data_IF_692083669816
#
_entry.id   IF_692083669816
#
_cell.length_a   1.000
_cell.length_b   1.000
_cell.length_c   1.000
_cell.angle_alpha   90.00
_cell.angle_beta   90.00
_cell.angle_gamma   90.00
#
_symmetry.space_group_name_H-M   'P 1'
#
loop_
_entity.id
_entity.type
_entity.pdbx_description
1 polymer ?
#
# COMPACT_ATOMS: atom_id res chain seq x y z
N UNK A 1 -55.67 -7.37 43.70
CA UNK A 1 -54.93 -8.56 42.42
C UNK A 1 -54.26 -7.52 41.51
N UNK A 2 -53.40 -6.85 41.84
CA UNK A 2 -51.95 -6.59 40.54
C UNK A 2 -51.53 -7.07 39.48
N UNK A 3 -51.53 -7.61 38.25
CA UNK A 3 -50.39 -8.07 37.61
C UNK A 3 -49.38 -7.43 37.68
N UNK A 4 -48.07 -7.95 37.68
CA UNK A 4 -47.03 -6.85 37.18
C UNK A 4 -46.33 -7.28 35.64
N UNK A 5 -46.94 -5.98 34.78
CA UNK A 5 -46.14 -6.13 33.27
C UNK A 5 -44.68 -5.54 33.50
N UNK A 6 -44.35 -7.15 32.97
CA UNK A 6 -42.84 -7.30 33.01
C UNK A 6 -42.63 -6.45 31.50
N UNK A 7 -42.03 -5.05 31.23
CA UNK A 7 -41.09 -4.24 30.31
C UNK A 7 -39.95 -5.14 30.21
N UNK A 8 -39.78 -5.96 28.85
CA UNK A 8 -38.79 -6.67 28.31
C UNK A 8 -37.92 -5.37 27.01
N UNK A 9 -36.88 -4.70 27.77
CA UNK A 9 -36.40 -4.07 26.71
C UNK A 9 -35.16 -5.04 26.28
N UNK A 10 -35.60 -4.77 24.42
CA UNK A 10 -34.91 -5.98 23.84
C UNK A 10 -33.95 -4.50 23.73
N UNK A 11 -32.19 -4.79 23.46
CA UNK A 11 -31.53 -3.80 23.31
C UNK A 11 -31.26 -4.58 21.63
N UNK A 12 -31.35 -3.86 21.23
CA UNK A 12 -31.23 -3.30 19.38
C UNK A 12 -29.66 -3.37 19.46
N UNK A 13 -29.16 -4.47 18.97
CA UNK A 13 -27.38 -4.23 18.63
C UNK A 13 -27.96 -4.23 17.34
N UNK A 14 -27.22 -2.98 16.74
CA UNK A 14 -26.88 -2.70 15.47
C UNK A 14 -25.76 -3.03 15.32
N UNK A 15 -25.41 -4.03 14.48
CA UNK A 15 -24.22 -5.02 14.01
C UNK A 15 -23.78 -3.79 12.65
N UNK A 16 -22.44 -3.39 13.07
CA UNK A 16 -21.89 -2.92 11.91
C UNK A 16 -22.04 -3.38 10.66
N UNK A 17 -22.17 -2.97 9.38
CA UNK A 17 -21.96 -3.73 8.08
C UNK A 17 -20.90 -4.29 8.06
N UNK A 18 -20.68 -5.77 7.62
CA UNK A 18 -19.54 -6.29 7.30
C UNK A 18 -19.18 -5.51 6.19
N UNK A 19 -17.85 -5.07 6.46
CA UNK A 19 -17.17 -4.31 5.43
C UNK A 19 -16.90 -5.89 4.38
N UNK A 20 -17.13 -5.56 2.95
CA UNK A 20 -17.16 -6.35 1.73
C UNK A 20 -15.69 -6.93 2.30
N UNK A 21 -15.54 -7.91 2.50
CA UNK A 21 -14.33 -8.96 2.39
C UNK A 21 -13.39 -9.23 1.30
N UNK A 22 -12.46 -8.09 1.05
CA UNK A 22 -12.01 -8.52 -0.54
C UNK A 22 -11.05 -9.77 -0.52
N UNK A 23 -11.33 -10.69 -1.18
CA UNK A 23 -11.21 -11.67 -1.18
C UNK A 23 -9.56 -11.50 -1.88
N UNK A 24 -8.38 -12.29 -0.70
CA UNK A 24 -7.18 -12.43 -0.74
C UNK A 24 -6.78 -13.04 -2.05
N UNK A 25 -5.96 -12.41 -2.55
CA UNK A 25 -5.14 -12.61 -4.08
C UNK A 25 -6.24 -13.07 -5.08
N UNK A 26 -6.97 -11.89 -5.43
CA UNK A 26 -8.16 -12.69 -6.41
C UNK A 26 -7.94 -12.70 -7.77
N UNK A 27 -6.37 -12.19 -8.23
CA UNK A 27 -5.45 -12.51 -9.32
C UNK A 27 -4.90 -13.45 -9.29
N UNK A 28 -4.39 -14.39 -8.50
CA UNK A 28 -3.51 -16.19 -8.04
C UNK A 28 -4.20 -16.40 -9.66
N UNK A 29 -3.56 -17.06 -10.00
CA UNK A 29 -3.22 -18.56 -10.65
C UNK A 29 -3.07 -19.80 -10.15
N UNK A 30 -3.97 -20.88 -9.92
CA UNK A 30 -3.97 -22.00 -8.64
C UNK A 30 -3.29 -23.23 -9.78
N UNK A 31 -2.86 -22.75 -11.03
CA UNK A 31 -1.75 -24.03 -11.64
C UNK A 31 -0.42 -23.52 -11.65
N UNK A 32 0.13 -22.25 -11.29
CA UNK A 32 1.25 -21.86 -11.29
C UNK A 32 1.57 -21.84 -9.98
N UNK A 33 2.81 -23.38 -9.49
CA UNK A 33 3.23 -23.63 -8.30
C UNK A 33 4.36 -22.12 -7.58
N UNK A 34 4.45 -21.46 -8.47
CA UNK A 34 5.57 -20.35 -8.09
C UNK A 34 4.48 -19.09 -7.33
N UNK A 35 3.64 -18.78 -8.23
CA UNK A 35 2.35 -17.87 -7.50
C UNK A 35 1.70 -18.21 -6.34
N UNK A 36 1.48 -19.88 -6.17
CA UNK A 36 0.96 -20.19 -4.72
C UNK A 36 1.98 -20.23 -4.05
N UNK A 37 3.67 -20.81 -4.44
CA UNK A 37 4.23 -20.52 -3.06
C UNK A 37 4.21 -18.98 -2.59
N UNK A 38 4.55 -17.81 -3.43
CA UNK A 38 5.02 -16.64 -3.24
C UNK A 38 3.25 -16.24 -2.47
N UNK A 39 2.39 -16.67 -3.01
CA UNK A 39 1.04 -16.42 -2.08
C UNK A 39 1.19 -17.02 -0.51
N UNK A 40 1.39 -18.13 -0.46
CA UNK A 40 1.62 -18.50 0.76
C UNK A 40 2.69 -18.27 1.61
N UNK A 41 3.94 -17.51 1.14
CA UNK A 41 4.73 -16.97 2.07
C UNK A 41 4.30 -15.54 2.49
N UNK A 42 3.49 -15.04 1.49
CA UNK A 42 2.89 -13.94 2.03
C UNK A 42 2.01 -13.68 3.03
N UNK A 43 0.75 -14.54 2.57
CA UNK A 43 0.02 -14.72 3.76
C UNK A 43 0.57 -15.27 4.93
N UNK A 44 2.13 -15.95 4.92
CA UNK A 44 2.38 -16.24 6.34
C UNK A 44 3.12 -14.57 7.19
N UNK A 45 3.51 -13.96 6.57
CA UNK A 45 4.21 -12.82 6.88
C UNK A 45 3.16 -12.06 7.33
N UNK A 46 2.05 -11.91 6.35
CA UNK A 46 0.67 -11.10 7.03
C UNK A 46 -0.16 -11.47 8.15
N UNK A 47 0.08 -12.86 8.07
CA UNK A 47 -0.87 -13.44 9.42
C UNK A 47 -0.28 -13.36 10.56
N UNK A 48 1.58 -12.96 10.44
CA UNK A 48 2.63 -12.61 11.77
C UNK A 48 2.18 -11.09 12.32
N UNK A 49 2.16 -9.91 11.31
CA UNK A 49 1.73 -8.83 11.13
C UNK A 49 0.11 -8.41 11.68
N UNK A 50 -0.84 -9.17 11.22
CA UNK A 50 -2.33 -9.38 11.59
C UNK A 50 -2.46 -9.56 13.27
N UNK A 51 -1.25 -10.35 13.21
CA UNK A 51 -1.54 -10.68 15.01
C UNK A 51 -1.37 -9.77 16.20
N UNK A 52 -1.13 -8.48 15.70
CA UNK A 52 -0.57 -7.47 16.43
C UNK A 52 -1.79 -6.09 16.34
N UNK A 53 -1.74 -5.41 17.52
CA UNK A 53 -3.05 -4.15 16.53
C UNK A 53 -1.84 -3.04 16.38
N UNK A 54 -1.74 -3.12 15.21
CA UNK A 54 -1.39 -2.26 14.29
C UNK A 54 -1.52 -2.09 12.86
N UNK A 55 -1.30 -0.93 12.12
CA UNK A 55 -1.44 -0.85 10.92
C UNK A 55 -0.09 -1.24 9.84
N UNK A 56 -0.12 -1.62 8.98
CA UNK A 56 0.82 -2.23 7.94
C UNK A 56 0.53 -2.01 6.47
N UNK A 57 1.52 -1.86 5.82
CA UNK A 57 1.38 -2.42 4.18
C UNK A 57 1.84 -3.57 3.67
N UNK A 58 0.91 -4.06 2.74
CA UNK A 58 0.63 -4.95 1.59
C UNK A 58 1.05 -4.21 0.34
N UNK A 59 2.19 -4.23 0.12
CA UNK A 59 2.72 -3.99 -1.56
C UNK A 59 2.66 -5.45 -2.44
N UNK A 60 1.33 -4.82 -3.87
CA UNK A 60 1.35 -6.32 -4.16
C UNK A 60 1.29 -6.02 -5.49
N UNK A 61 3.12 -6.13 -5.95
CA UNK A 61 3.34 -5.70 -7.10
C UNK A 61 2.66 -7.03 -8.12
N UNK A 62 2.55 -7.73 -7.90
CA UNK A 62 1.13 -8.91 -8.68
C UNK A 62 0.22 -8.59 -9.69
N UNK A 63 -0.55 -7.74 -8.10
CA UNK A 63 -1.95 -7.01 -8.78
C UNK A 63 -1.64 -6.17 -8.83
N UNK A 64 -0.86 -4.85 -8.70
CA UNK A 64 -0.66 -3.40 -8.99
C UNK A 64 -1.15 -2.95 -8.08
N UNK A 65 -1.29 -3.30 -6.91
CA UNK A 65 -1.92 -2.61 -5.88
C UNK A 65 -1.12 -2.24 -4.50
N UNK A 66 -1.36 -1.41 -3.37
CA UNK A 66 -1.28 -0.99 -2.19
C UNK A 66 -2.18 -1.10 -1.24
N UNK A 67 -2.11 -1.49 -0.31
CA UNK A 67 -2.87 -1.57 0.31
C UNK A 67 -2.67 -1.69 2.13
N UNK A 68 -3.48 -0.74 2.71
CA UNK A 68 -3.21 0.09 3.62
C UNK A 68 -4.12 -0.86 5.02
N UNK A 69 -3.52 -1.55 5.86
CA UNK A 69 -4.32 -2.60 6.52
C UNK A 69 -4.11 -2.80 7.98
N UNK A 70 -5.09 -3.33 9.29
CA UNK A 70 -4.81 -3.07 10.49
C UNK A 70 -5.25 -4.62 10.84
N UNK A 71 -4.94 -5.36 11.68
CA UNK A 71 -5.35 -6.68 11.98
C UNK A 71 -5.78 -7.14 11.00
N UNK A 72 -5.28 -7.25 9.86
CA UNK A 72 -5.92 -8.20 8.29
C UNK A 72 -7.02 -7.70 7.84
N UNK A 73 -7.62 -6.74 7.99
CA UNK A 73 -8.58 -5.78 7.40
C UNK A 73 -7.81 -4.77 6.62
N UNK A 74 -8.78 -5.08 5.83
CA UNK A 74 -7.99 -3.45 4.39
C UNK A 74 -8.86 -2.20 4.87
N UNK A 75 -8.41 -1.61 5.29
CA UNK A 75 -8.48 -0.44 5.61
C UNK A 75 -8.58 0.75 4.38
N UNK A 76 -7.63 1.13 3.36
CA UNK A 76 -7.41 1.57 2.40
C UNK A 76 -6.48 0.93 0.87
N UNK A 77 -6.76 1.34 -0.40
CA UNK A 77 -6.50 0.09 -1.23
C UNK A 77 -6.04 1.71 -1.83
N UNK A 78 -4.52 1.48 -2.68
CA UNK A 78 -4.36 2.89 -3.51
C UNK A 78 -3.54 2.25 -4.75
N UNK A 79 -4.24 1.67 -6.25
CA UNK A 79 -3.68 1.76 -7.33
C UNK A 79 -2.47 1.90 -7.55
N UNK A 80 -1.53 1.17 -8.06
CA UNK A 80 -0.21 1.43 -8.84
C UNK A 80 -0.51 0.88 -10.18
N UNK A 81 -0.18 2.91 -10.43
CA UNK A 81 0.21 3.14 -11.97
C UNK A 81 1.40 2.15 -12.76
N UNK A 82 2.22 2.27 -12.34
CA UNK A 82 3.79 1.68 -12.71
C UNK A 82 4.31 1.38 -11.93
N UNK A 83 5.46 0.50 -11.55
CA UNK A 83 6.47 -0.18 -10.63
C UNK A 83 7.91 -0.96 -11.79
N UNK A 84 8.64 -0.39 -11.15
CA UNK A 84 10.45 -1.12 -11.61
C UNK A 84 10.65 -1.82 -10.14
N UNK A 85 11.57 -2.59 -10.60
CA UNK A 85 12.39 -3.06 -9.00
C UNK A 85 14.12 -3.67 -9.47
N UNK A 86 14.73 -3.75 -9.02
CA UNK A 86 16.61 -3.92 -9.34
C UNK A 86 16.28 -5.33 -8.84
N UNK A 87 16.39 -5.57 -7.61
CA UNK A 87 16.31 -7.28 -6.89
C UNK A 87 15.17 -7.65 -6.55
N UNK A 88 14.20 -8.09 -7.42
CA UNK A 88 12.85 -8.43 -7.26
C UNK A 88 13.21 -9.98 -6.05
N UNK A 89 14.47 -10.84 -6.71
CA UNK A 89 14.58 -12.05 -5.45
C UNK A 89 14.73 -11.82 -3.72
N UNK A 90 15.54 -10.15 -3.92
CA UNK A 90 15.70 -10.24 -1.90
C UNK A 90 14.71 -9.22 -1.31
N UNK A 91 13.32 -9.33 -2.00
CA UNK A 91 12.29 -8.39 -1.25
C UNK A 91 11.19 -9.35 -0.75
N UNK A 92 11.89 -10.23 0.38
CA UNK A 92 11.57 -11.58 0.73
C UNK A 92 11.14 -11.11 2.47
N UNK A 93 10.11 -11.26 2.95
CA UNK A 93 9.72 -10.94 4.19
C UNK A 93 9.34 -9.56 4.48
N UNK A 94 9.13 -9.04 6.04
CA UNK A 94 8.43 -7.82 6.19
C UNK A 94 9.82 -7.06 6.48
N UNK A 95 9.23 -5.55 6.26
CA UNK A 95 10.21 -4.55 6.12
C UNK A 95 9.86 -3.84 6.96
N UNK A 96 9.99 -2.82 8.05
CA UNK A 96 10.48 -1.79 8.78
C UNK A 96 10.72 -0.53 7.42
N UNK A 97 9.52 0.27 7.97
CA UNK A 97 9.48 2.18 7.77
C UNK A 97 10.62 2.42 8.21
N UNK A 98 11.78 2.94 8.00
CA UNK A 98 12.55 4.10 9.21
C UNK A 98 12.17 5.27 9.30
N UNK A 99 11.60 5.81 8.45
CA UNK A 99 11.16 6.95 8.65
C UNK A 99 10.40 7.55 7.56
N UNK A 100 9.07 8.35 8.30
CA UNK A 100 8.03 8.95 7.78
C UNK A 100 9.12 10.17 6.61
N UNK A 101 8.39 10.19 5.34
CA UNK A 101 8.78 11.31 4.26
C UNK A 101 8.84 12.92 4.88
N UNK A 102 9.35 13.93 4.83
CA UNK A 102 9.54 14.74 5.42
C UNK A 102 8.18 15.69 4.54
N UNK A 103 7.50 16.44 5.14
CA UNK A 103 6.54 17.22 5.25
C UNK A 103 6.47 18.92 5.16
N UNK A 104 6.66 19.26 4.27
CA UNK A 104 7.04 20.87 4.25
C UNK A 104 5.95 21.67 4.73
N UNK A 105 6.69 22.13 5.93
CA UNK A 105 5.42 22.81 6.38
C UNK A 105 5.33 24.94 6.01
N UNK A 106 4.45 25.05 5.80
CA UNK A 106 3.92 26.58 5.38
C UNK A 106 4.65 27.29 6.88
N UNK A 107 5.84 28.24 6.57
CA UNK A 107 6.63 29.06 7.07
C UNK A 107 5.62 30.04 7.58
N UNK A 108 5.84 30.13 8.84
CA UNK A 108 4.75 30.87 10.25
C UNK A 108 5.24 32.43 10.13
N UNK A 109 4.10 32.98 9.61
CA UNK A 109 4.83 34.46 10.41
C UNK A 109 4.43 35.03 11.79
N UNK A 110 5.66 34.78 12.51
CA UNK A 110 5.04 34.75 14.16
C UNK A 110 4.29 36.15 14.53
N UNK A 111 4.01 36.97 13.72
CA UNK A 111 3.33 38.44 13.46
C UNK A 111 1.65 37.98 12.98
N UNK A 112 1.51 37.17 12.74
CA UNK A 112 -0.10 36.88 12.43
C UNK A 112 -1.01 36.43 13.61
N UNK A 113 -1.81 37.01 14.09
CA UNK A 113 -2.56 36.36 15.18
C UNK A 113 -3.94 35.69 15.11
N UNK A 114 -3.70 34.65 13.71
CA UNK A 114 -4.32 33.81 13.08
C UNK A 114 -3.88 32.28 13.65
N UNK A 115 -4.93 31.58 13.73
CA UNK A 115 -4.85 30.34 14.83
C UNK A 115 -4.22 29.69 13.44
N UNK A 116 -3.48 28.46 13.14
CA UNK A 116 -2.58 27.87 12.25
C UNK A 116 -3.81 26.76 11.73
N UNK A 117 -3.81 26.80 10.26
CA UNK A 117 -4.55 25.74 9.59
C UNK A 117 -4.25 24.11 9.99
N UNK A 118 -5.03 23.32 10.30
CA UNK A 118 -4.10 21.95 10.24
C UNK A 118 -3.79 21.43 9.17
N UNK A 119 -2.61 20.66 9.06
CA UNK A 119 -2.18 19.89 8.41
C UNK A 119 -3.17 19.12 7.30
N UNK A 120 -3.52 19.71 5.90
CA UNK A 120 -4.40 18.73 5.01
C UNK A 120 -3.47 17.93 4.36
N UNK A 121 -3.95 16.97 3.27
CA UNK A 121 -3.45 15.86 2.29
C UNK A 121 -3.06 16.57 1.53
N UNK A 122 -3.43 18.03 1.00
CA UNK A 122 -3.09 18.70 -0.18
C UNK A 122 -1.31 19.07 0.15
N UNK A 123 -1.12 19.62 1.62
CA UNK A 123 -0.05 19.53 2.20
C UNK A 123 1.57 18.24 1.65
N UNK A 124 1.01 16.76 1.58
CA UNK A 124 1.63 16.50 1.24
C UNK A 124 2.52 15.75 -0.07
N UNK A 125 3.97 15.35 0.23
CA UNK A 125 4.51 15.05 -1.21
C UNK A 125 3.89 14.08 -1.79
N UNK A 126 4.10 14.59 -3.18
CA UNK A 126 3.86 13.45 -4.35
C UNK A 126 5.04 12.91 -4.86
N UNK A 127 6.00 13.26 -4.36
CA UNK A 127 7.17 12.46 -4.73
C UNK A 127 8.29 12.42 -3.49
N UNK A 128 8.80 11.30 -3.27
CA UNK A 128 9.79 10.77 -1.98
C UNK A 128 10.25 9.70 -2.51
N UNK A 129 11.37 9.57 -1.08
CA UNK A 129 11.91 8.52 -0.96
C UNK A 129 12.14 7.74 0.60
N UNK A 130 11.75 6.60 0.62
CA UNK A 130 11.44 5.72 1.87
C UNK A 130 12.78 4.77 2.05
N UNK A 131 13.11 4.70 3.24
CA UNK A 131 14.09 4.04 3.86
C UNK A 131 13.66 2.72 4.68
N UNK A 132 14.16 1.51 4.27
CA UNK A 132 13.38 0.18 5.04
C UNK A 132 14.80 -0.56 5.97
N UNK A 133 14.30 -1.40 6.96
CA UNK A 133 14.82 -2.20 7.72
C UNK A 133 14.41 -3.39 7.74
N UNK A 134 14.91 -4.75 6.89
CA UNK A 134 15.78 -4.79 6.50
C UNK A 134 16.31 -4.02 4.94
N UNK A 135 17.35 -3.57 4.26
CA UNK A 135 17.66 -2.18 3.81
C UNK A 135 17.23 -2.71 3.09
N UNK A 136 16.16 -1.72 1.83
CA UNK A 136 15.23 -1.49 1.05
C UNK A 136 15.24 -0.25 0.71
N UNK A 137 14.93 0.34 -0.24
CA UNK A 137 14.38 1.70 -0.76
C UNK A 137 13.12 1.50 -1.77
N UNK A 138 12.34 2.20 -1.41
CA UNK A 138 10.73 3.00 -2.03
C UNK A 138 10.57 4.02 -2.35
N UNK A 139 11.15 4.08 -3.67
CA UNK A 139 11.06 5.57 -4.49
C UNK A 139 9.51 5.42 -4.91
N UNK A 140 8.86 6.48 -4.46
CA UNK A 140 7.62 6.63 -5.10
C UNK A 140 7.10 8.23 -5.76
N UNK A 141 6.92 8.03 -7.12
CA UNK A 141 6.65 9.37 -8.04
C UNK A 141 5.20 9.25 -8.35
N UNK A 142 4.64 10.42 -8.35
CA UNK A 142 3.50 10.97 -9.04
C UNK A 142 3.82 10.78 -10.64
N UNK A 143 2.45 10.43 -11.33
CA UNK A 143 2.33 10.63 -12.58
C UNK A 143 1.62 11.78 -12.45
N UNK A 144 2.51 13.24 -12.97
CA UNK A 144 1.61 14.70 -13.31
C UNK A 144 0.90 14.08 -14.03
N UNK A 145 -0.58 15.35 -13.99
CA UNK A 145 -1.94 14.94 -14.88
C UNK A 145 -1.60 15.27 -15.84
N UNK A 146 -1.93 14.29 -16.38
CA UNK A 146 -2.09 14.11 -18.17
C UNK A 146 -3.34 13.67 -18.55
N UNK A 147 -4.43 14.27 -17.88
CA UNK A 147 -5.88 14.88 -18.46
C UNK A 147 -6.82 13.40 -18.09
N UNK A 148 -8.24 14.02 -17.98
CA UNK A 148 -9.28 13.23 -17.93
C UNK A 148 -9.44 11.38 -18.96
N UNK A 149 -8.66 11.31 -19.40
CA UNK A 149 -8.19 10.47 -20.47
C UNK A 149 -7.86 8.70 -19.53
N UNK A 150 -7.48 9.14 -18.41
CA UNK A 150 -7.17 8.46 -17.45
C UNK A 150 -7.55 7.19 -17.13
N UNK A 151 -8.66 7.18 -17.44
CA UNK A 151 -9.95 5.83 -16.61
C UNK A 151 -10.05 5.08 -17.51
N UNK A 152 -9.61 5.37 -19.29
CA UNK A 152 -10.03 4.71 -20.03
C UNK A 152 -8.60 3.65 -20.38
N UNK A 153 -7.31 4.01 -19.39
CA UNK A 153 -6.14 3.04 -18.88
C UNK A 153 -6.63 2.10 -18.10
N UNK A 154 -7.35 2.40 -17.26
CA UNK A 154 -7.95 0.79 -16.34
C UNK A 154 -8.67 -0.03 -17.19
N UNK A 155 -8.91 0.03 -18.05
CA UNK A 155 -9.30 -1.44 -18.98
C UNK A 155 -7.65 -2.31 -19.62
N UNK A 156 -6.86 -1.58 -19.57
CA UNK A 156 -5.48 -2.11 -20.23
C UNK A 156 -4.89 -2.72 -19.24
N UNK A 157 -4.69 -3.21 -18.20
CA UNK A 157 -4.33 -4.33 -16.98
C UNK A 157 -4.24 -5.44 -17.48
N UNK A 158 -4.62 -6.13 -18.60
CA UNK A 158 -3.89 -7.82 -18.82
C UNK A 158 -3.10 -7.53 -20.09
N UNK A 159 -2.94 -6.30 -20.83
CA UNK A 159 -1.45 -6.30 -22.27
C UNK A 159 -0.31 -5.92 -21.23
N UNK A 160 -0.62 -4.57 -20.41
CA UNK A 160 0.58 -4.27 -19.60
C UNK A 160 1.06 -5.24 -18.94
N UNK A 161 0.63 -6.08 -18.66
CA UNK A 161 1.25 -7.18 -17.62
C UNK A 161 2.38 -7.72 -18.11
N UNK A 162 2.22 -8.28 -19.78
CA UNK A 162 3.18 -8.98 -20.52
C UNK A 162 4.37 -8.06 -20.96
N UNK A 163 4.02 -6.75 -21.61
CA UNK A 163 5.20 -6.07 -22.01
C UNK A 163 6.25 -5.40 -20.91
N UNK A 164 6.09 -5.70 -19.65
CA UNK A 164 6.47 -4.97 -18.62
C UNK A 164 7.79 -6.00 -18.08
N UNK A 165 7.82 -7.50 -18.10
CA UNK A 165 8.35 -8.69 -17.81
C UNK A 165 9.47 -8.54 -18.90
N UNK A 166 9.58 -7.74 -20.26
CA UNK A 166 10.59 -8.12 -21.00
C UNK A 166 11.67 -6.81 -21.28
N UNK A 167 10.68 -5.44 -20.18
CA UNK A 167 11.77 -4.76 -19.97
C UNK A 167 12.84 -4.68 -19.25
N UNK A 168 12.11 -5.78 -17.88
CA UNK A 168 13.18 -5.78 -16.68
C UNK A 168 14.42 -7.00 -17.10
N UNK A 169 14.55 -7.38 -17.82
CA UNK A 169 15.32 -8.21 -18.60
C UNK A 169 16.42 -7.09 -19.50
N UNK A 170 15.98 -5.81 -20.08
CA UNK A 170 16.87 -5.02 -20.62
C UNK A 170 17.68 -4.06 -19.85
N UNK A 171 17.74 -3.82 -19.02
CA UNK A 171 18.35 -2.70 -18.08
C UNK A 171 19.04 -3.24 -16.84
N UNK A 172 19.04 -4.43 -16.36
CA UNK A 172 20.31 -4.82 -15.30
C UNK A 172 21.92 -4.74 -16.12
N UNK A 173 22.39 -3.92 -16.16
CA UNK A 173 23.64 -3.33 -15.53
C UNK A 173 23.30 -2.78 -14.47
N UNK A 174 23.63 -3.71 -13.42
CA UNK A 174 23.90 -3.16 -11.94
C UNK A 174 25.22 -4.11 -10.90
N UNK A 175 26.01 -3.18 -10.05
CA UNK A 175 26.90 -3.66 -9.57
C UNK A 175 26.28 -4.15 -7.84
N UNK A 176 27.09 -5.11 -7.54
CA UNK A 176 26.87 -5.87 -6.85
C UNK A 176 27.17 -5.16 -5.40
N UNK A 177 25.86 -5.38 -4.75
CA UNK A 177 26.34 -4.62 -3.28
C UNK A 177 24.82 -3.63 -2.69
N UNK A 178 24.23 -3.27 -3.77
CA UNK A 178 23.30 -1.73 -3.56
C UNK A 178 21.80 -2.23 -2.92
N UNK A 179 21.05 -1.94 -2.04
CA UNK A 179 19.98 -2.25 -1.76
C UNK A 179 18.86 -2.21 -2.58
N UNK A 180 17.86 -3.57 -2.32
CA UNK A 180 17.11 -3.45 -3.27
C UNK A 180 16.13 -2.17 -3.23
N UNK A 181 15.85 -1.50 -4.43
CA UNK A 181 15.13 -0.54 -5.04
C UNK A 181 13.70 -0.85 -5.86
N UNK A 182 12.70 -0.33 -4.97
CA UNK A 182 11.38 0.07 -5.90
C UNK A 182 11.07 1.16 -6.33
N UNK A 183 10.87 1.24 -7.52
CA UNK A 183 10.02 2.32 -8.01
C UNK A 183 8.51 2.35 -8.36
N UNK A 184 7.75 3.18 -7.49
CA UNK A 184 6.63 3.06 -7.59
C UNK A 184 5.97 4.27 -8.76
N UNK A 185 4.94 4.42 -9.21
CA UNK A 185 4.16 5.55 -9.84
C UNK A 185 2.69 5.46 -9.66
N UNK A 186 2.50 6.54 -8.67
CA UNK A 186 1.06 6.79 -8.15
C UNK A 186 0.46 7.58 -9.07
N UNK A 187 -1.15 7.84 -8.83
CA UNK A 187 -1.23 9.33 -9.03
C UNK A 187 -1.06 10.44 -7.77
N UNK A 188 -1.28 11.57 -7.96
CA UNK A 188 -0.83 13.24 -6.84
C UNK A 188 -1.77 12.31 -5.92
N UNK A 189 -2.82 12.17 -5.81
CA UNK A 189 -3.34 11.84 -4.77
C UNK A 189 -3.67 10.41 -3.89
N UNK A 190 -2.72 9.88 -4.59
CA UNK A 190 -2.89 7.59 -3.87
C UNK A 190 -1.66 7.99 -3.50
N UNK A 191 -0.47 9.03 -3.91
CA UNK A 191 0.83 9.09 -3.52
C UNK A 191 0.60 10.49 -2.35
N UNK A 192 0.08 11.15 -2.53
CA UNK A 192 -0.48 12.22 -0.79
C UNK A 192 -0.29 11.28 -0.20
N UNK A 193 -1.86 10.41 0.17
CA UNK A 193 -2.80 9.38 0.77
C UNK A 193 -1.78 8.52 1.02
N UNK A 194 -0.70 7.65 0.98
CA UNK A 194 0.14 7.30 1.10
C UNK A 194 1.70 8.00 1.77
N UNK A 195 1.66 9.37 1.47
CA UNK A 195 2.52 9.80 2.14
C UNK A 195 2.21 10.16 3.89
N UNK A 196 0.54 10.41 4.10
CA UNK A 196 -0.36 10.65 4.82
C UNK A 196 -0.37 9.83 5.70
N UNK A 197 -0.99 8.34 5.57
CA UNK A 197 -0.70 7.17 5.88
C UNK A 197 0.61 7.06 6.49
N UNK A 198 1.65 7.28 6.21
CA UNK A 198 2.92 5.62 6.49
C UNK A 198 3.02 7.12 8.09
N UNK A 199 3.61 5.88 9.11
CA UNK A 199 4.27 6.56 10.60
C UNK A 199 5.77 5.61 10.50
N UNK A 200 6.63 6.17 11.08
CA UNK A 200 8.03 5.58 11.46
C UNK A 200 7.75 4.30 12.11
N UNK A 201 8.50 3.25 11.46
CA UNK A 201 8.61 2.09 12.31
C UNK A 201 7.28 0.82 11.25
N UNK A 202 6.41 1.36 10.52
CA UNK A 202 5.34 0.69 10.04
C UNK A 202 5.73 -0.37 9.50
N UNK A 203 5.00 -1.49 9.34
CA UNK A 203 5.61 -2.87 9.17
C UNK A 203 5.10 -2.71 7.74
N UNK A 204 5.92 -3.32 6.43
CA UNK A 204 5.59 -3.56 5.06
C UNK A 204 6.14 -4.86 4.92
N UNK A 205 4.99 -5.11 3.80
CA UNK A 205 5.05 -6.73 3.17
C UNK A 205 4.93 -6.49 1.74
N UNK A 206 6.14 -7.49 0.92
CA UNK A 206 5.55 -7.15 -0.50
C UNK A 206 5.32 -8.45 -1.28
N UNK A 207 4.36 -8.37 -1.99
CA UNK A 207 4.17 -9.73 -3.11
C UNK A 207 4.68 -9.68 -3.88
N UNK A 208 5.49 -10.36 -4.47
CA UNK A 208 6.72 -10.32 -6.27
C UNK A 208 5.66 -10.99 -7.11
N UNK A 209 5.43 -10.72 -8.34
CA UNK A 209 4.86 -11.49 -9.78
C UNK A 209 5.50 -12.36 -9.14
N UNK A 210 4.90 -13.42 -9.66
CA UNK A 210 5.66 -15.03 -10.36
C UNK A 210 6.58 -14.69 -11.41
N UNK A 211 7.79 -15.38 -11.29
CA UNK A 211 8.09 -15.50 -13.17
C UNK A 211 7.65 -16.64 -13.91
N UNK A 212 7.46 -16.37 -14.86
CA UNK A 212 6.49 -17.52 -16.05
C UNK A 212 7.70 -18.80 -15.93
#
# INVERSE_FOLDING_TARGET
MPLPIILSVVLLLSTPGWAAEGEAFSDLDMNDPAALQEASRVIEEELKLASRPQTYLLIDLASGAIQIKARGVDLHRLPIAAWTVTELPRLTGAFRLTARPPVIRRKIDPSATTEQEPISLSDMPTEYRLSFNPAMILEVESAAEQGTMGWIRMASKKVWKQLRVWKQHLAGAQSPGEAPTISLTLSSEQAQSLAWSTVNGMPVVIRRPSEP
#
